data_IF_117435582733
#
_entry.id   IF_117435582733
#
_cell.length_a   1.000
_cell.length_b   1.000
_cell.length_c   1.000
_cell.angle_alpha   90.00
_cell.angle_beta   90.00
_cell.angle_gamma   90.00
#
_symmetry.space_group_name_H-M   'P 1'
#
loop_
_entity.id
_entity.type
_entity.pdbx_description
1 polymer ?
#
# COMPACT_ATOMS: atom_id res chain seq x y z
N UNK A 1 7.71 -32.25 -8.22
CA UNK A 1 6.04 -32.59 -7.65
C UNK A 1 5.09 -31.18 -7.78
N UNK A 2 4.13 -31.23 -7.70
CA UNK A 2 3.34 -30.00 -8.45
C UNK A 2 2.66 -29.58 -7.32
N UNK A 3 2.58 -28.76 -5.97
CA UNK A 3 1.81 -28.41 -5.07
C UNK A 3 0.59 -28.07 -5.06
N UNK A 4 -0.59 -29.13 -5.16
CA UNK A 4 -2.02 -29.12 -5.61
C UNK A 4 -2.50 -27.93 -4.71
N UNK A 5 -2.59 -26.28 -5.12
CA UNK A 5 -3.53 -25.45 -4.78
C UNK A 5 -4.87 -26.22 -4.45
N UNK A 6 -5.39 -25.77 -3.01
CA UNK A 6 -7.10 -26.35 -3.14
C UNK A 6 -7.63 -25.56 -3.93
N UNK A 7 -9.01 -26.10 -4.18
CA UNK A 7 -10.19 -25.56 -5.63
C UNK A 7 -11.06 -25.97 -4.77
N UNK A 8 -11.39 -25.70 -3.44
CA UNK A 8 -12.31 -25.52 -2.63
C UNK A 8 -13.34 -24.40 -2.25
N UNK A 9 -13.97 -23.50 -2.93
CA UNK A 9 -14.29 -22.22 -2.55
C UNK A 9 -14.87 -22.19 -0.84
N UNK A 10 -15.21 -23.11 -0.31
CA UNK A 10 -15.52 -22.67 0.92
C UNK A 10 -14.06 -22.60 1.88
N UNK A 11 -13.13 -23.52 1.60
CA UNK A 11 -11.79 -23.44 2.32
C UNK A 11 -11.03 -22.10 1.90
N UNK A 12 -11.37 -21.44 0.66
CA UNK A 12 -10.25 -20.66 0.03
C UNK A 12 -10.86 -19.20 0.53
N UNK A 13 -12.49 -19.40 0.97
CA UNK A 13 -13.23 -18.64 1.22
C UNK A 13 -12.50 -17.89 3.06
N UNK A 14 -12.91 -18.77 3.91
CA UNK A 14 -12.52 -19.28 4.98
C UNK A 14 -11.13 -18.94 5.08
N UNK A 15 -9.98 -19.17 4.60
CA UNK A 15 -8.42 -18.73 4.62
C UNK A 15 -8.62 -17.19 4.22
N UNK A 16 -8.89 -16.69 3.01
CA UNK A 16 -8.97 -15.66 3.05
C UNK A 16 -9.62 -14.47 3.89
N UNK A 17 -10.72 -14.71 4.73
CA UNK A 17 -11.13 -14.14 5.61
C UNK A 17 -10.43 -13.90 6.89
N UNK A 18 -10.26 -15.45 7.49
CA UNK A 18 -9.26 -15.60 8.79
C UNK A 18 -8.57 -14.79 8.76
N UNK A 19 -7.38 -14.94 7.29
CA UNK A 19 -6.14 -14.00 7.52
C UNK A 19 -6.34 -12.38 7.96
N UNK A 20 -7.70 -11.77 6.68
CA UNK A 20 -8.07 -10.76 7.10
C UNK A 20 -8.27 -10.13 8.35
N UNK A 21 -8.86 -11.23 9.36
CA UNK A 21 -9.54 -10.91 10.46
C UNK A 21 -8.09 -10.68 11.06
N UNK A 22 -7.14 -12.04 11.38
CA UNK A 22 -6.49 -12.01 12.23
C UNK A 22 -5.22 -11.35 12.31
N UNK A 23 -4.89 -10.80 10.86
CA UNK A 23 -3.37 -9.57 10.43
C UNK A 23 -4.61 -8.21 10.19
N UNK A 24 -5.65 -7.99 9.09
CA UNK A 24 -6.02 -6.51 9.11
C UNK A 24 -6.26 -5.95 10.71
N UNK A 25 -7.32 -6.64 11.31
CA UNK A 25 -7.92 -6.02 12.59
C UNK A 25 -6.74 -5.66 13.81
N UNK A 26 -5.44 -6.12 13.69
CA UNK A 26 -4.21 -6.07 14.35
C UNK A 26 -3.58 -4.22 13.96
N UNK A 27 -3.33 -4.59 12.16
CA UNK A 27 -3.27 -3.79 11.66
C UNK A 27 -3.57 -2.13 11.55
N UNK A 28 -5.12 -2.46 11.81
CA UNK A 28 -6.13 -1.17 11.53
C UNK A 28 -5.66 0.21 12.07
N UNK A 29 -5.50 -0.20 13.63
CA UNK A 29 -5.16 1.16 14.67
C UNK A 29 -3.86 1.68 14.19
N UNK A 30 -2.55 0.74 14.65
CA UNK A 30 -1.26 1.15 13.45
C UNK A 30 -1.27 1.89 12.61
N UNK A 31 -1.76 1.17 11.64
CA UNK A 31 -1.81 2.32 10.51
C UNK A 31 -2.29 3.59 10.29
N UNK A 32 -3.65 3.93 11.20
CA UNK A 32 -4.07 4.92 11.26
C UNK A 32 -3.12 6.05 11.97
N UNK A 33 -2.31 5.78 12.96
CA UNK A 33 -0.78 6.16 13.52
C UNK A 33 -0.27 6.69 12.22
N UNK A 34 -0.06 5.47 11.85
CA UNK A 34 1.51 5.09 11.05
C UNK A 34 1.20 6.20 9.83
N UNK A 35 -0.11 6.55 8.87
CA UNK A 35 -0.19 7.31 7.83
C UNK A 35 -0.05 9.03 8.62
N UNK A 36 -0.55 9.24 9.84
CA UNK A 36 0.04 10.06 10.89
C UNK A 36 1.19 11.19 10.70
N UNK A 37 1.79 9.70 11.51
CA UNK A 37 3.24 9.85 11.58
C UNK A 37 3.78 10.54 10.21
N UNK A 38 3.81 9.91 8.98
CA UNK A 38 4.48 9.97 8.07
C UNK A 38 3.97 10.65 7.58
N UNK A 39 3.31 11.74 7.50
CA UNK A 39 2.31 12.83 7.02
C UNK A 39 2.89 13.79 7.98
N UNK A 40 3.61 14.05 8.95
CA UNK A 40 4.18 14.86 9.74
C UNK A 40 5.74 14.95 9.64
N UNK A 41 5.97 13.19 9.19
CA UNK A 41 7.83 13.01 9.08
C UNK A 41 7.80 14.26 7.33
N UNK A 42 6.53 13.75 6.51
CA UNK A 42 6.90 14.38 5.18
C UNK A 42 7.16 15.90 5.11
N UNK A 43 6.09 16.62 5.73
CA UNK A 43 5.91 18.46 6.11
C UNK A 43 7.29 18.89 6.91
N UNK A 44 8.13 17.84 7.48
CA UNK A 44 9.09 18.17 7.99
C UNK A 44 10.40 17.96 7.75
N UNK A 45 10.05 17.57 6.85
CA UNK A 45 11.73 17.17 5.30
C UNK A 45 12.48 16.46 5.79
N UNK A 46 12.34 15.76 7.18
CA UNK A 46 12.95 14.67 8.01
C UNK A 46 13.03 12.99 7.67
N UNK A 47 12.99 13.37 5.73
CA UNK A 47 12.97 11.59 4.93
C UNK A 47 13.56 11.34 5.41
N UNK A 48 14.38 9.78 5.83
CA UNK A 48 15.13 9.08 6.29
C UNK A 48 15.85 8.48 7.11
N UNK A 49 15.58 10.14 8.29
CA UNK A 49 16.25 9.85 9.78
C UNK A 49 15.56 9.17 10.38
N UNK A 50 14.33 9.00 10.50
CA UNK A 50 13.56 8.51 11.40
C UNK A 50 12.89 6.52 11.00
N UNK A 51 13.38 6.54 10.18
CA UNK A 51 13.37 5.19 9.31
C UNK A 51 14.37 3.92 9.84
N UNK A 52 15.36 4.82 10.09
CA UNK A 52 16.89 3.64 10.27
C UNK A 52 16.98 3.23 11.90
N UNK A 53 16.39 4.04 13.07
CA UNK A 53 16.18 3.39 14.27
C UNK A 53 14.92 2.94 14.32
N UNK A 54 14.82 1.72 13.94
CA UNK A 54 13.72 0.62 14.98
C UNK A 54 13.39 0.67 16.27
N UNK A 55 12.43 1.93 16.91
CA UNK A 55 11.84 1.71 18.13
C UNK A 55 10.96 0.36 18.10
N UNK A 56 12.12 -0.24 19.23
CA UNK A 56 10.81 -0.78 19.86
C UNK A 56 9.47 -0.63 20.52
N UNK A 57 8.83 -1.15 19.81
CA UNK A 57 7.34 -0.62 20.03
C UNK A 57 6.99 -0.84 21.74
N UNK A 58 6.84 0.25 22.46
CA UNK A 58 6.73 0.67 23.64
C UNK A 58 5.22 1.32 23.52
N UNK A 59 4.22 0.93 24.18
CA UNK A 59 2.97 1.79 23.55
C UNK A 59 2.58 3.14 24.36
N UNK A 60 3.75 3.68 24.85
CA UNK A 60 3.76 5.41 25.55
C UNK A 60 4.90 6.44 24.69
N UNK A 61 4.14 6.65 23.39
CA UNK A 61 5.18 8.40 23.07
C UNK A 61 4.13 9.39 23.22
N UNK A 62 4.07 10.07 24.32
CA UNK A 62 3.49 11.54 24.51
C UNK A 62 4.60 12.17 23.51
N UNK A 63 3.65 12.36 22.23
CA UNK A 63 4.98 13.27 21.91
C UNK A 63 5.01 15.20 22.98
N UNK A 64 5.89 15.15 23.14
CA UNK A 64 6.41 16.67 23.48
C UNK A 64 6.31 17.34 22.23
N UNK A 65 5.39 18.32 22.01
CA UNK A 65 5.17 19.65 21.16
C UNK A 65 6.79 20.18 21.19
N UNK A 66 7.99 19.58 20.68
CA UNK A 66 9.34 20.44 20.75
C UNK A 66 9.01 21.99 20.06
N UNK A 67 9.10 23.12 20.93
CA UNK A 67 8.88 24.35 20.54
C UNK A 67 9.47 24.50 19.07
N UNK A 68 9.34 24.74 17.83
CA UNK A 68 10.00 25.72 16.75
C UNK A 68 10.80 26.63 17.05
N UNK A 69 11.74 26.50 17.60
CA UNK A 69 13.13 27.67 17.42
C UNK A 69 13.56 27.52 15.97
N UNK A 70 13.50 28.33 15.11
CA UNK A 70 13.92 28.21 14.08
C UNK A 70 15.36 29.01 14.35
N UNK A 71 15.99 28.06 14.28
CA UNK A 71 17.88 28.34 14.32
C UNK A 71 18.40 27.75 13.29
N UNK A 72 19.22 28.63 12.49
CA UNK A 72 19.30 28.66 11.15
C UNK A 72 20.35 27.41 11.22
N UNK A 73 20.23 26.60 10.47
CA UNK A 73 20.51 25.31 10.24
C UNK A 73 22.53 25.74 9.83
N UNK A 74 23.37 25.24 10.75
CA UNK A 74 24.42 25.16 10.90
C UNK A 74 25.30 24.59 9.51
N UNK A 75 26.24 25.44 8.65
CA UNK A 75 26.15 24.67 7.37
C UNK A 75 26.94 23.21 7.49
N UNK A 76 27.35 22.84 8.42
CA UNK A 76 27.50 21.20 8.64
C UNK A 76 26.77 20.26 8.56
N UNK A 77 25.91 20.44 8.47
CA UNK A 77 24.58 19.43 8.05
C UNK A 77 24.11 18.96 6.55
N UNK A 78 24.72 19.83 5.66
CA UNK A 78 24.61 19.62 4.21
C UNK A 78 25.81 18.79 3.39
N UNK A 79 26.53 18.40 4.02
CA UNK A 79 27.52 17.54 3.38
C UNK A 79 27.25 16.24 3.06
N UNK A 80 26.12 15.55 4.07
CA UNK A 80 25.73 14.11 3.91
C UNK A 80 23.92 13.78 3.78
N UNK A 81 23.88 15.35 3.34
CA UNK A 81 22.68 15.04 2.69
C UNK A 81 22.30 15.75 1.44
N UNK A 82 21.79 14.32 0.60
CA UNK A 82 21.40 15.08 -1.04
C UNK A 82 21.11 16.57 -1.50
N UNK A 83 22.48 16.81 -2.00
CA UNK A 83 22.25 18.19 -2.13
C UNK A 83 20.45 18.78 -2.73
N UNK A 84 19.66 18.01 -3.15
CA UNK A 84 18.66 18.16 -3.68
C UNK A 84 17.57 18.35 -2.48
N UNK A 85 17.52 17.80 -1.75
CA UNK A 85 16.53 17.59 -0.73
C UNK A 85 16.25 18.59 0.45
N UNK A 86 16.65 20.19 0.69
CA UNK A 86 17.08 21.02 1.69
C UNK A 86 15.92 21.87 1.23
N UNK A 87 15.28 22.07 0.26
CA UNK A 87 13.99 23.75 0.24
C UNK A 87 12.88 22.82 -0.63
N UNK A 88 12.20 21.66 -0.84
CA UNK A 88 11.40 20.79 -0.93
C UNK A 88 10.03 21.07 -0.13
N UNK A 89 9.30 21.90 0.30
CA UNK A 89 8.42 21.71 1.11
C UNK A 89 6.62 20.60 0.66
N UNK A 90 7.10 19.62 0.86
CA UNK A 90 6.17 18.40 0.79
C UNK A 90 4.55 18.33 1.59
N UNK A 91 3.74 18.51 1.40
CA UNK A 91 2.27 18.72 2.12
C UNK A 91 1.80 17.49 2.78
N UNK A 92 1.87 16.13 2.22
CA UNK A 92 2.15 14.94 2.42
C UNK A 92 2.57 13.91 1.96
N UNK A 93 2.82 12.72 2.73
CA UNK A 93 3.53 11.52 2.28
C UNK A 93 3.44 10.90 0.91
N UNK A 94 2.60 11.59 0.07
CA UNK A 94 2.12 11.20 -0.79
C UNK A 94 2.87 11.61 -2.50
N UNK A 95 3.43 12.90 -1.83
CA UNK A 95 4.05 14.21 -2.67
C UNK A 95 5.35 13.67 -2.36
N UNK A 96 6.08 13.49 -1.16
CA UNK A 96 7.09 12.96 -0.67
C UNK A 96 7.49 11.48 -1.41
N UNK A 97 6.46 10.78 -2.14
CA UNK A 97 7.19 9.34 -2.62
C UNK A 97 6.73 9.77 -3.97
N UNK A 98 5.84 10.31 -4.49
CA UNK A 98 6.55 10.89 -5.74
C UNK A 98 7.18 11.50 -6.48
N UNK A 99 8.49 12.45 -5.75
CA UNK A 99 9.41 13.03 -5.93
C UNK A 99 10.36 11.94 -6.78
N UNK A 100 10.44 11.22 -5.78
CA UNK A 100 11.71 9.78 -6.87
C UNK A 100 11.37 9.94 -8.41
N UNK A 101 9.70 9.98 -8.69
CA UNK A 101 9.74 10.07 -10.22
C UNK A 101 9.81 11.26 -11.46
N UNK A 102 10.26 12.62 -10.11
CA UNK A 102 10.97 13.84 -10.69
C UNK A 102 9.77 14.73 -12.14
N UNK A 103 8.34 14.14 -11.98
CA UNK A 103 7.07 14.45 -12.37
C UNK A 103 5.95 14.73 -12.58
N UNK A 104 5.80 16.41 -12.61
CA UNK A 104 4.55 16.43 -11.89
C UNK A 104 3.41 16.75 -11.85
N UNK A 105 2.97 15.62 -13.49
CA UNK A 105 1.85 15.14 -13.96
C UNK A 105 1.86 13.65 -14.17
N UNK A 106 2.91 12.95 -12.84
CA UNK A 106 3.14 11.47 -12.89
C UNK A 106 1.65 11.16 -12.68
N UNK A 107 0.73 10.88 -11.67
CA UNK A 107 -0.59 10.63 -11.79
C UNK A 107 -1.23 10.59 -12.65
N UNK A 108 -1.23 11.78 -13.56
CA UNK A 108 -2.10 11.72 -14.46
C UNK A 108 -1.62 11.16 -15.62
N UNK A 109 -0.21 10.56 -15.45
CA UNK A 109 -0.01 9.79 -16.76
C UNK A 109 -0.21 8.81 -16.44
N UNK A 110 -0.38 7.86 -14.99
CA UNK A 110 -0.89 6.45 -14.95
C UNK A 110 -1.99 6.57 -15.31
N UNK A 111 -3.15 7.11 -14.95
CA UNK A 111 -4.10 7.61 -15.02
C UNK A 111 -4.36 7.49 -16.93
N UNK A 112 -3.89 7.97 -17.21
CA UNK A 112 -3.80 7.87 -18.98
C UNK A 112 -3.37 6.55 -19.78
N UNK A 113 -2.72 5.33 -18.59
CA UNK A 113 -2.24 4.44 -19.33
C UNK A 113 -3.13 3.44 -18.96
N UNK A 114 -3.92 3.79 -17.26
CA UNK A 114 -4.83 3.01 -17.48
C UNK A 114 -5.70 3.24 -18.39
N UNK A 115 -6.31 3.92 -18.80
CA UNK A 115 -7.49 4.31 -19.42
C UNK A 115 -7.23 3.28 -21.23
N UNK A 116 -5.93 2.98 -21.81
CA UNK A 116 -5.23 2.75 -22.73
C UNK A 116 -4.92 1.15 -22.55
N UNK A 117 -5.21 0.64 -21.21
CA UNK A 117 -5.06 -0.96 -20.46
C UNK A 117 -6.62 -1.52 -20.26
N UNK A 118 -7.61 -0.32 -19.54
CA UNK A 118 -8.72 -0.86 -19.34
C UNK A 118 -9.72 -2.15 -20.58
N UNK A 119 -9.65 -1.50 -21.89
CA UNK A 119 -10.12 -2.28 -22.64
C UNK A 119 -9.95 -3.60 -22.09
N UNK A 120 -8.81 -3.98 -22.76
CA UNK A 120 -7.92 -5.29 -22.57
C UNK A 120 -8.36 -6.02 -21.03
N UNK A 121 -8.01 -5.54 -20.38
CA UNK A 121 -8.47 -6.01 -18.88
C UNK A 121 -10.09 -6.29 -18.64
N UNK A 122 -10.86 -5.72 -19.25
CA UNK A 122 -12.68 -6.01 -19.14
C UNK A 122 -12.64 -7.08 -19.98
N UNK A 123 -11.46 -7.54 -21.18
CA UNK A 123 -11.66 -8.87 -22.19
C UNK A 123 -11.35 -10.01 -21.60
N UNK A 124 -10.10 -9.86 -20.86
CA UNK A 124 -9.32 -10.32 -19.57
C UNK A 124 -10.05 -10.80 -18.71
N UNK A 125 -10.86 -10.07 -17.58
CA UNK A 125 -11.31 -10.23 -16.66
C UNK A 125 -12.92 -11.14 -16.86
N UNK A 126 -13.59 -10.65 -18.17
CA UNK A 126 -14.62 -11.52 -18.16
C UNK A 126 -14.41 -13.07 -18.57
N UNK A 127 -13.56 -13.47 -19.58
CA UNK A 127 -12.86 -14.20 -19.98
C UNK A 127 -12.40 -15.16 -19.00
N UNK A 128 -11.71 -14.35 -17.80
CA UNK A 128 -11.62 -15.49 -16.38
C UNK A 128 -12.38 -15.65 -15.69
N UNK A 129 -13.59 -14.52 -15.68
CA UNK A 129 -14.85 -14.80 -14.74
C UNK A 129 -15.79 -16.23 -15.51
N UNK A 130 -16.21 -15.82 -16.89
CA UNK A 130 -16.50 -17.43 -17.30
C UNK A 130 -15.89 -18.70 -17.02
N UNK A 131 -14.77 -19.01 -17.07
CA UNK A 131 -14.28 -19.73 -16.70
C UNK A 131 -13.98 -20.14 -15.45
N UNK A 132 -14.07 -19.37 -14.38
CA UNK A 132 -13.91 -19.40 -12.92
C UNK A 132 -15.97 -20.20 -12.70
N UNK A 133 -16.76 -19.26 -13.55
CA UNK A 133 -18.25 -19.58 -13.41
C UNK A 133 -18.48 -21.00 -14.03
N UNK A 134 -17.72 -21.60 -15.08
CA UNK A 134 -17.58 -22.77 -15.66
C UNK A 134 -16.89 -23.72 -14.39
N UNK A 135 -15.90 -23.44 -13.68
CA UNK A 135 -15.70 -24.32 -12.72
C UNK A 135 -16.36 -24.31 -11.15
N UNK A 136 -16.56 -22.93 -10.80
CA UNK A 136 -17.68 -22.96 -9.71
C UNK A 136 -19.05 -23.26 -9.68
N UNK A 137 -19.90 -23.37 -10.81
CA UNK A 137 -20.88 -22.76 -10.48
C UNK A 137 -21.21 -21.19 -10.53
N UNK A 138 -22.84 -21.13 -10.82
CA UNK A 138 -23.31 -19.91 -11.34
C UNK A 138 -24.10 -19.57 -9.90
N UNK A 139 -23.67 -20.11 -9.09
CA UNK A 139 -24.19 -19.46 -7.79
C UNK A 139 -22.89 -19.24 -7.02
N UNK A 140 -21.78 -19.69 -7.00
CA UNK A 140 -20.36 -18.68 -6.26
C UNK A 140 -20.12 -17.88 -7.42
N UNK A 141 -20.08 -17.96 -9.12
CA UNK A 141 -19.70 -16.49 -9.88
C UNK A 141 -20.87 -16.27 -10.35
N UNK A 142 -21.25 -15.30 -10.38
CA UNK A 142 -22.52 -14.25 -11.14
C UNK A 142 -21.25 -13.85 -12.37
N UNK A 143 -22.69 -13.66 -13.38
CA UNK A 143 -22.77 -13.52 -14.85
C UNK A 143 -22.17 -12.40 -15.18
N UNK A 144 -22.14 -11.07 -14.46
CA UNK A 144 -22.33 -9.92 -14.79
C UNK A 144 -21.57 -8.80 -13.19
N UNK A 145 -21.57 -9.73 -12.43
CA UNK A 145 -21.11 -9.66 -10.84
C UNK A 145 -19.51 -9.36 -11.56
N UNK A 146 -18.54 -8.84 -10.02
CA UNK A 146 -17.28 -9.00 -10.06
C UNK A 146 -17.03 -9.94 -9.69
N UNK A 147 -15.56 -10.44 -9.30
CA UNK A 147 -15.14 -11.97 -9.45
C UNK A 147 -14.60 -11.95 -7.79
N UNK A 148 -15.48 -12.66 -7.60
CA UNK A 148 -15.21 -13.07 -5.55
C UNK A 148 -13.88 -12.86 -5.51
N UNK A 149 -12.85 -12.70 -4.62
CA UNK A 149 -11.39 -12.02 -4.51
C UNK A 149 -10.75 -13.39 -3.83
N UNK A 150 -11.13 -14.17 -3.33
CA UNK A 150 -10.65 -15.53 -2.79
C UNK A 150 -11.12 -16.42 -3.30
N UNK A 151 -11.09 -16.23 -4.73
CA UNK A 151 -10.97 -17.33 -6.25
C UNK A 151 -9.86 -17.14 -6.81
N UNK A 152 -8.73 -16.09 -6.45
CA UNK A 152 -8.15 -15.70 -6.98
C UNK A 152 -6.61 -15.81 -6.63
N UNK A 153 -6.97 -16.74 -4.80
CA UNK A 153 -5.84 -16.96 -4.44
C UNK A 153 -5.35 -18.56 -4.29
N UNK A 154 -4.31 -18.95 -4.39
CA UNK A 154 -3.80 -20.02 -4.02
C UNK A 154 -3.73 -20.72 -2.36
N UNK A 155 -3.73 -21.75 -2.06
CA UNK A 155 -3.25 -21.98 -0.85
C UNK A 155 -2.25 -23.35 -0.52
N UNK A 156 -1.69 -23.86 -0.62
CA UNK A 156 -1.37 -25.05 -0.79
C UNK A 156 -1.51 -26.03 0.59
N UNK A 157 -1.49 -27.17 0.08
CA UNK A 157 -2.13 -28.35 0.65
C UNK A 157 -1.14 -28.69 1.61
N UNK A 158 -0.56 -28.37 2.72
CA UNK A 158 -0.13 -28.71 4.22
C UNK A 158 0.40 -30.00 4.25
#
# INVERSE_FOLDING_TARGET
MESECTRDPAELKHAWVEWRKESGEKCRSLFEHYVALSNEAAILNIGETLIKEKPQFEPKLVLKKRKKEKKGATMLNCIYRDPCLCDVDFTDTTEYWLMDYESPDFQKQVVRLWEQIEPLYKELHAYVRRKLRETYGEEIVSRNGPIPAHLLVCRESG
#
